data_IF_716803546896
#
_entry.id   IF_716803546896
#
_cell.length_a   1.000
_cell.length_b   1.000
_cell.length_c   1.000
_cell.angle_alpha   90.00
_cell.angle_beta   90.00
_cell.angle_gamma   90.00
#
_symmetry.space_group_name_H-M   'P 1'
#
loop_
_entity.id
_entity.type
_entity.pdbx_description
1 polymer ?
#
# COMPACT_ATOMS: atom_id res chain seq x y z
N UNK A 1 16.46 2.38 -23.35
CA UNK A 1 15.66 2.36 -22.88
C UNK A 1 15.15 1.72 -23.61
N UNK A 2 13.70 0.89 -23.25
CA UNK A 2 12.62 0.01 -23.89
C UNK A 2 11.48 0.98 -24.29
N UNK A 3 11.06 0.94 -25.46
CA UNK A 3 9.88 1.97 -25.69
C UNK A 3 8.54 0.93 -25.56
N UNK A 4 7.77 1.29 -25.21
CA UNK A 4 6.05 1.01 -24.77
C UNK A 4 5.05 1.92 -25.09
N UNK A 5 4.52 1.29 -26.09
CA UNK A 5 3.34 1.76 -26.79
C UNK A 5 1.98 1.39 -25.82
N UNK A 6 1.02 2.47 -25.29
CA UNK A 6 0.39 2.09 -24.77
C UNK A 6 -1.01 3.12 -25.35
N UNK A 7 -2.10 2.81 -25.75
CA UNK A 7 -3.29 3.37 -25.90
C UNK A 7 -4.32 3.68 -24.79
N UNK A 8 -4.24 4.97 -24.60
CA UNK A 8 -4.72 5.58 -23.52
C UNK A 8 -6.13 6.53 -24.22
N UNK A 9 -6.89 7.15 -22.86
CA UNK A 9 -8.74 7.49 -23.55
C UNK A 9 -7.57 9.24 -23.29
N UNK A 10 -8.05 9.81 -24.15
CA UNK A 10 -7.82 11.05 -24.40
C UNK A 10 -7.80 12.26 -24.15
N UNK A 11 -8.83 12.25 -22.68
CA UNK A 11 -9.47 12.58 -21.67
C UNK A 11 -7.73 12.42 -20.37
N UNK A 12 -7.68 11.31 -20.44
CA UNK A 12 -6.45 10.73 -19.36
C UNK A 12 -5.23 11.23 -20.55
N UNK A 13 -4.88 11.13 -21.13
CA UNK A 13 -3.71 11.75 -21.81
C UNK A 13 -3.67 13.32 -21.47
N UNK A 14 -4.94 14.14 -22.11
CA UNK A 14 -4.74 15.47 -21.35
C UNK A 14 -4.36 16.23 -20.10
N UNK A 15 -5.22 15.21 -19.30
CA UNK A 15 -4.94 15.72 -17.80
C UNK A 15 -3.51 14.92 -17.38
N UNK A 16 -3.03 13.87 -17.86
CA UNK A 16 -1.54 14.00 -18.02
C UNK A 16 -0.27 14.82 -18.04
N UNK A 17 -0.59 15.44 -19.38
CA UNK A 17 0.16 16.28 -19.87
C UNK A 17 0.26 17.50 -19.11
N UNK A 18 -1.10 17.76 -18.71
CA UNK A 18 -1.19 18.95 -17.62
C UNK A 18 -0.60 18.98 -16.07
N UNK A 19 -0.57 18.01 -15.70
CA UNK A 19 -0.17 17.10 -14.53
C UNK A 19 1.53 17.37 -15.04
N UNK A 20 2.16 16.26 -15.86
CA UNK A 20 3.13 16.75 -15.94
C UNK A 20 3.76 18.34 -16.20
N UNK A 21 3.37 19.15 -17.08
CA UNK A 21 3.77 20.47 -17.03
C UNK A 21 3.76 21.20 -15.75
N UNK A 22 3.02 20.74 -14.91
CA UNK A 22 2.59 21.44 -13.60
C UNK A 22 4.02 21.18 -12.38
N UNK A 23 4.60 20.11 -12.70
CA UNK A 23 5.54 19.59 -12.38
C UNK A 23 6.83 19.67 -12.96
N UNK A 24 7.18 20.61 -13.89
CA UNK A 24 8.36 20.39 -14.82
C UNK A 24 9.05 19.15 -15.27
N UNK A 25 7.76 17.98 -15.58
CA UNK A 25 8.58 16.90 -16.10
C UNK A 25 7.36 16.51 -17.48
N UNK A 26 8.12 15.50 -18.10
CA UNK A 26 7.10 14.60 -19.12
C UNK A 26 5.92 13.74 -18.72
N UNK A 27 5.10 13.31 -19.46
CA UNK A 27 4.35 12.44 -19.69
C UNK A 27 5.37 11.29 -19.15
N UNK A 28 6.38 10.61 -20.19
CA UNK A 28 6.75 10.01 -19.66
C UNK A 28 7.86 9.37 -19.02
N UNK A 29 8.13 10.37 -17.93
CA UNK A 29 8.70 10.26 -16.56
C UNK A 29 7.55 10.39 -15.59
N UNK A 30 6.75 10.57 -15.43
CA UNK A 30 5.22 10.53 -14.87
C UNK A 30 4.60 8.61 -14.79
N UNK A 31 4.83 8.42 -16.09
CA UNK A 31 4.49 6.75 -16.61
C UNK A 31 5.61 5.83 -15.76
N UNK A 32 6.66 6.48 -15.97
CA UNK A 32 8.34 5.77 -15.17
C UNK A 32 7.64 5.88 -14.09
N UNK A 33 8.22 7.05 -13.36
CA UNK A 33 7.64 6.55 -12.12
C UNK A 33 6.88 6.13 -11.25
N UNK A 34 5.36 5.95 -12.16
CA UNK A 34 3.97 5.33 -11.49
C UNK A 34 4.71 3.87 -11.48
N UNK A 35 5.06 3.14 -12.95
CA UNK A 35 5.30 1.98 -13.07
C UNK A 35 6.64 1.58 -12.05
N UNK A 36 7.35 2.46 -11.41
CA UNK A 36 8.77 1.94 -10.49
C UNK A 36 7.63 2.08 -9.16
N UNK A 37 7.08 3.15 -8.63
CA UNK A 37 6.11 2.94 -7.44
C UNK A 37 5.26 1.55 -6.85
N UNK A 38 4.44 0.92 -9.00
CA UNK A 38 4.03 -0.08 -8.56
C UNK A 38 4.98 -1.29 -7.98
N UNK A 39 6.38 -1.20 -8.60
CA UNK A 39 6.99 -2.40 -8.41
C UNK A 39 7.55 -2.27 -6.80
N UNK A 40 8.01 -1.27 -6.10
CA UNK A 40 8.31 -0.81 -4.79
C UNK A 40 6.79 -0.74 -3.63
N UNK A 41 5.97 -0.92 -3.86
CA UNK A 41 4.67 -1.11 -3.65
C UNK A 41 4.55 -2.65 -3.30
N UNK A 42 4.84 -3.59 -4.27
CA UNK A 42 4.71 -4.72 -4.31
C UNK A 42 6.01 -5.44 -3.31
N UNK A 43 7.27 -4.76 -3.17
CA UNK A 43 7.69 -4.98 -2.49
C UNK A 43 7.43 -4.98 -1.22
N UNK A 44 7.10 -3.58 -0.62
CA UNK A 44 6.90 -3.02 0.43
C UNK A 44 5.64 -4.11 1.42
N UNK A 45 4.79 -4.40 0.45
CA UNK A 45 3.69 -5.75 1.00
C UNK A 45 4.37 -7.08 1.30
N UNK A 46 5.25 -7.14 0.27
CA UNK A 46 6.08 -8.64 0.31
C UNK A 46 6.97 -8.44 1.65
N UNK A 47 7.41 -7.23 2.10
CA UNK A 47 8.21 -7.20 3.44
C UNK A 47 7.92 -6.76 4.52
N UNK A 48 6.25 -6.14 4.65
CA UNK A 48 5.01 -5.95 5.53
C UNK A 48 4.94 -7.55 5.86
N UNK A 49 4.48 -8.66 5.07
CA UNK A 49 4.27 -10.00 5.60
C UNK A 49 5.14 -10.52 6.59
N UNK A 50 6.41 -10.52 5.56
CA UNK A 50 7.70 -11.13 6.10
C UNK A 50 7.51 -11.07 8.12
N UNK A 51 7.66 -9.90 7.53
CA UNK A 51 7.43 -8.71 9.47
C UNK A 51 6.39 -9.27 9.94
N UNK A 52 5.51 -9.20 9.73
CA UNK A 52 4.14 -10.22 10.19
C UNK A 52 4.23 -11.66 10.74
N UNK A 53 4.87 -12.12 9.14
CA UNK A 53 4.85 -13.94 9.59
C UNK A 53 5.71 -14.20 10.93
N UNK A 54 7.20 -13.09 11.14
CA UNK A 54 8.17 -13.27 12.28
C UNK A 54 7.60 -12.75 13.43
N UNK A 55 6.76 -11.83 13.52
CA UNK A 55 5.98 -11.71 14.97
C UNK A 55 5.04 -12.30 15.36
N UNK A 56 4.14 -12.87 14.69
CA UNK A 56 3.19 -14.00 14.89
C UNK A 56 4.59 -15.30 15.16
N UNK A 57 5.28 -15.80 15.10
CA UNK A 57 6.42 -17.06 15.34
C UNK A 57 6.62 -16.56 16.79
N UNK A 58 6.66 -15.73 16.84
CA UNK A 58 7.41 -14.84 18.79
C UNK A 58 6.11 -15.23 19.67
N UNK A 59 5.21 -15.18 18.80
CA UNK A 59 3.48 -15.40 20.01
C UNK A 59 3.75 -16.95 20.12
N UNK A 60 4.31 -17.69 21.31
CA UNK A 60 4.50 -18.75 21.63
C UNK A 60 2.90 -19.20 22.12
N UNK A 61 2.63 -18.42 22.70
CA UNK A 61 1.02 -19.01 23.60
C UNK A 61 0.41 -16.99 23.98
N UNK A 62 -0.83 -17.50 23.38
CA UNK A 62 -2.24 -16.34 23.30
C UNK A 62 -2.93 -16.92 24.06
N UNK A 63 -3.78 -16.37 25.15
CA UNK A 63 -5.17 -16.41 25.41
C UNK A 63 -5.96 -14.91 25.56
N UNK A 64 -7.36 -14.81 25.20
CA UNK A 64 -7.42 -13.41 25.18
C UNK A 64 -8.20 -13.04 26.72
N UNK A 65 -8.35 -13.72 27.97
CA UNK A 65 -8.57 -13.72 28.75
C UNK A 65 -7.42 -13.00 29.90
N UNK A 66 -6.08 -13.01 29.40
CA UNK A 66 -4.89 -12.73 29.94
C UNK A 66 -5.11 -10.85 28.98
N UNK A 67 -5.50 -10.44 28.42
CA UNK A 67 -5.69 -9.19 28.24
C UNK A 67 -7.14 -8.45 28.65
N UNK A 68 -8.23 -8.95 28.85
CA UNK A 68 -9.76 -8.61 29.12
C UNK A 68 -9.97 -9.64 29.85
N UNK A 69 -10.73 -9.55 31.22
CA UNK A 69 -11.11 -10.88 31.88
C UNK A 69 -12.45 -10.66 31.47
N UNK A 70 -13.87 -12.06 32.35
CA UNK A 70 -14.88 -11.59 31.63
C UNK A 70 -15.64 -10.58 32.73
N UNK A 71 -15.09 -9.99 33.48
CA UNK A 71 -16.22 -8.48 34.31
C UNK A 71 -15.29 -7.65 33.33
N UNK A 72 -14.30 -6.81 32.94
CA UNK A 72 -14.46 -5.75 32.22
C UNK A 72 -15.33 -6.26 31.18
N UNK A 73 -15.15 -7.29 30.18
CA UNK A 73 -15.93 -7.33 28.96
C UNK A 73 -17.30 -7.08 29.18
N UNK A 74 -17.51 -7.21 30.39
CA UNK A 74 -18.97 -7.13 30.52
C UNK A 74 -19.32 -5.66 30.68
N UNK A 75 -19.02 -4.69 31.59
CA UNK A 75 -18.60 -3.57 31.99
C UNK A 75 -18.60 -2.91 30.91
N UNK A 76 -18.05 -3.29 29.46
CA UNK A 76 -17.37 -2.45 28.25
C UNK A 76 -18.66 -2.67 27.03
N UNK A 77 -19.38 -3.90 27.91
CA UNK A 77 -20.90 -4.24 26.80
C UNK A 77 -22.27 -3.11 27.23
N UNK A 78 -21.92 -3.12 28.56
CA UNK A 78 -22.94 -2.32 29.09
C UNK A 78 -22.65 -0.77 29.04
N UNK A 79 -21.77 -0.65 28.54
CA UNK A 79 -21.61 1.13 28.16
C UNK A 79 -21.97 1.60 27.09
#
# INVERSE_FOLDING_TARGET
>A
MKNITVSVPDDVYRAARIRAAERGSSVSALVGEYLRSLSEQEAEILRLEAQQRQIQREIKHFRARDRLDRQELHDRAVR
#
